data_IF_453060059319
#
_entry.id   IF_453060059319
#
_cell.length_a   1.000
_cell.length_b   1.000
_cell.length_c   1.000
_cell.angle_alpha   90.00
_cell.angle_beta   90.00
_cell.angle_gamma   90.00
#
_symmetry.space_group_name_H-M   'P 1'
#
loop_
_entity.id
_entity.type
_entity.pdbx_description
1 polymer ?
#
# COMPACT_ATOMS: atom_id res chain seq x y z
N UNK A 1 -28.10 90.74 -58.10
CA UNK A 1 -27.77 89.94 -57.26
C UNK A 1 -25.81 89.38 -57.02
N UNK A 2 -26.15 90.18 -55.63
CA UNK A 2 -24.93 90.17 -55.14
C UNK A 2 -24.22 89.11 -54.35
N UNK A 3 -23.03 88.42 -55.07
CA UNK A 3 -22.53 86.67 -54.13
C UNK A 3 -21.57 87.25 -53.01
N UNK A 4 -22.07 87.13 -52.24
CA UNK A 4 -21.13 87.49 -50.84
C UNK A 4 -20.32 86.58 -51.04
N UNK A 5 -18.64 87.25 -50.09
CA UNK A 5 -17.57 87.21 -49.99
C UNK A 5 -16.88 85.83 -49.09
N UNK A 6 -18.24 85.22 -48.09
CA UNK A 6 -18.31 84.32 -47.38
C UNK A 6 -17.83 82.68 -47.38
N UNK A 7 -18.14 82.77 -48.54
CA UNK A 7 -17.60 81.24 -48.81
C UNK A 7 -16.27 80.63 -49.37
N UNK A 8 -15.62 81.44 -49.87
CA UNK A 8 -14.07 80.69 -50.06
C UNK A 8 -13.46 81.04 -48.79
N UNK A 9 -13.58 81.45 -47.47
CA UNK A 9 -12.69 81.61 -46.59
C UNK A 9 -13.02 80.17 -45.14
N UNK A 10 -14.07 79.67 -45.41
CA UNK A 10 -14.11 78.39 -44.95
C UNK A 10 -13.83 76.76 -45.70
N UNK A 11 -13.19 77.07 -47.25
CA UNK A 11 -13.30 75.57 -47.65
C UNK A 11 -11.37 75.40 -47.73
N UNK A 12 -10.95 76.82 -47.53
CA UNK A 12 -9.55 76.57 -47.15
C UNK A 12 -8.75 76.01 -45.69
N UNK A 13 -9.38 76.03 -45.09
CA UNK A 13 -9.14 75.19 -43.69
C UNK A 13 -9.27 73.99 -43.36
N UNK A 14 -10.45 72.59 -44.39
CA UNK A 14 -10.30 71.55 -44.08
C UNK A 14 -9.17 70.51 -44.48
N UNK A 15 -7.96 70.82 -45.39
CA UNK A 15 -6.96 70.26 -46.05
C UNK A 15 -5.90 69.77 -45.06
N UNK A 16 -5.89 70.22 -43.85
CA UNK A 16 -4.78 69.92 -43.44
C UNK A 16 -4.66 68.93 -42.29
N UNK A 17 -5.37 67.56 -42.58
CA UNK A 17 -5.56 66.81 -41.47
C UNK A 17 -5.56 65.14 -42.56
N UNK A 18 -4.88 65.07 -43.45
CA UNK A 18 -4.77 63.64 -44.12
C UNK A 18 -3.69 62.87 -43.46
N UNK A 19 -4.46 61.95 -42.62
CA UNK A 19 -3.87 60.85 -42.36
C UNK A 19 -2.52 60.36 -42.71
N UNK A 20 -1.51 60.09 -42.02
CA UNK A 20 -0.33 59.91 -42.05
C UNK A 20 -0.22 58.43 -41.26
N UNK A 21 -0.85 57.44 -42.51
CA UNK A 21 -1.02 56.31 -42.14
C UNK A 21 0.60 55.62 -42.34
N UNK A 22 1.09 54.98 -41.17
CA UNK A 22 2.46 54.05 -41.43
C UNK A 22 2.43 53.12 -42.16
N UNK A 23 1.76 52.90 -43.31
CA UNK A 23 1.84 51.74 -44.23
C UNK A 23 2.73 52.28 -45.42
N UNK A 24 4.01 51.59 -45.43
CA UNK A 24 4.68 52.09 -46.67
C UNK A 24 4.18 51.73 -48.00
N UNK A 25 3.49 50.54 -47.98
CA UNK A 25 2.71 50.01 -49.21
C UNK A 25 1.77 50.98 -49.31
N UNK A 26 1.52 51.94 -49.17
CA UNK A 26 0.59 52.52 -49.16
C UNK A 26 0.80 54.58 -49.86
N UNK A 27 2.26 54.58 -49.54
CA UNK A 27 2.82 55.71 -49.92
C UNK A 27 3.75 56.28 -50.53
N UNK A 28 3.69 55.26 -51.74
CA UNK A 28 4.57 56.05 -52.93
C UNK A 28 6.01 56.32 -52.58
N UNK A 29 6.78 56.61 -53.52
CA UNK A 29 8.59 56.55 -53.63
C UNK A 29 8.93 57.54 -52.33
N UNK A 30 8.21 58.73 -52.39
CA UNK A 30 8.29 60.14 -51.23
C UNK A 30 8.43 59.44 -49.93
N UNK A 31 6.94 58.25 -49.70
CA UNK A 31 6.74 57.99 -48.55
C UNK A 31 7.73 56.96 -47.64
N UNK A 32 8.40 56.31 -49.11
CA UNK A 32 9.83 55.03 -48.69
C UNK A 32 10.42 55.96 -48.66
N UNK A 33 11.03 57.17 -49.28
CA UNK A 33 12.49 58.30 -48.60
C UNK A 33 12.26 58.91 -47.69
N UNK A 34 10.96 58.99 -46.84
CA UNK A 34 11.07 59.90 -46.01
C UNK A 34 11.05 58.40 -44.38
N UNK A 35 10.39 57.45 -45.07
CA UNK A 35 11.02 55.99 -44.47
C UNK A 35 11.96 55.73 -44.07
N UNK A 36 12.73 56.28 -44.71
CA UNK A 36 14.47 55.98 -44.79
C UNK A 36 15.15 56.92 -44.14
N UNK A 37 14.58 57.98 -44.05
CA UNK A 37 15.09 59.32 -43.77
C UNK A 37 14.67 59.48 -41.62
N UNK A 38 13.51 58.88 -41.47
CA UNK A 38 13.14 58.73 -40.64
C UNK A 38 14.02 57.44 -39.36
N UNK A 39 14.52 56.71 -39.88
CA UNK A 39 14.74 55.25 -39.21
C UNK A 39 14.00 54.34 -38.51
N UNK A 40 12.55 54.56 -39.32
CA UNK A 40 11.28 53.35 -39.27
C UNK A 40 12.17 51.87 -39.71
N UNK A 41 12.98 51.91 -40.74
CA UNK A 41 13.07 50.72 -41.19
C UNK A 41 14.01 50.00 -39.88
N UNK A 42 15.03 50.33 -39.48
CA UNK A 42 16.01 50.16 -38.49
C UNK A 42 14.87 50.26 -37.24
N UNK A 43 13.86 50.71 -36.66
CA UNK A 43 13.35 49.91 -35.76
C UNK A 43 12.37 49.00 -36.22
N UNK A 44 11.96 48.77 -36.96
CA UNK A 44 11.53 47.80 -37.76
C UNK A 44 12.41 46.32 -37.71
N UNK A 45 13.73 46.28 -37.73
CA UNK A 45 14.53 45.19 -37.54
C UNK A 45 15.04 45.16 -36.53
N UNK A 46 15.02 46.28 -35.35
CA UNK A 46 15.25 46.13 -34.16
C UNK A 46 14.36 45.59 -33.53
N UNK A 47 12.93 45.51 -33.37
CA UNK A 47 11.58 44.99 -33.00
C UNK A 47 11.66 43.46 -33.58
N UNK A 48 12.34 42.76 -34.63
CA UNK A 48 11.98 41.45 -35.32
C UNK A 48 13.85 40.81 -34.41
N UNK A 49 14.52 41.60 -34.44
CA UNK A 49 15.69 41.08 -34.07
C UNK A 49 15.26 40.56 -32.38
N UNK A 50 14.94 41.74 -31.57
CA UNK A 50 14.31 41.66 -30.14
C UNK A 50 13.08 40.35 -29.92
N UNK A 51 12.53 40.46 -30.73
CA UNK A 51 11.04 39.48 -31.05
C UNK A 51 12.01 37.95 -31.14
N UNK A 52 12.96 37.81 -31.99
CA UNK A 52 13.46 36.42 -32.28
C UNK A 52 14.27 36.34 -31.38
N UNK A 53 15.19 37.31 -30.62
CA UNK A 53 15.41 36.97 -29.40
C UNK A 53 14.85 36.49 -28.01
N UNK A 54 13.89 36.71 -27.81
CA UNK A 54 12.38 36.43 -27.10
C UNK A 54 12.15 34.87 -27.27
N UNK A 55 11.75 35.13 -28.48
CA UNK A 55 11.84 33.65 -28.76
C UNK A 55 12.52 32.28 -28.93
N UNK A 56 13.71 32.96 -29.13
CA UNK A 56 14.98 31.91 -28.58
C UNK A 56 15.40 31.70 -27.30
N UNK A 57 15.06 32.68 -26.61
CA UNK A 57 15.10 32.61 -25.00
C UNK A 57 13.60 31.71 -24.32
N UNK A 58 12.48 31.75 -25.22
CA UNK A 58 11.31 31.05 -24.27
C UNK A 58 12.03 29.83 -25.22
N UNK A 59 12.23 29.14 -26.30
CA UNK A 59 12.96 27.72 -27.10
C UNK A 59 14.13 27.25 -26.00
N UNK A 60 15.10 28.01 -25.48
CA UNK A 60 15.78 27.35 -24.06
C UNK A 60 15.37 27.29 -22.97
N UNK A 61 14.21 28.28 -22.37
CA UNK A 61 13.53 27.67 -21.25
C UNK A 61 12.77 26.90 -21.68
N UNK A 62 11.87 26.93 -22.45
CA UNK A 62 11.14 25.03 -22.58
C UNK A 62 12.14 24.28 -22.88
N UNK A 63 12.72 23.81 -23.50
CA UNK A 63 13.26 22.80 -23.60
C UNK A 63 14.78 22.29 -22.15
N UNK A 64 14.98 23.21 -21.35
CA UNK A 64 15.51 23.27 -20.26
C UNK A 64 14.14 22.42 -19.07
N UNK A 65 13.01 23.42 -19.02
CA UNK A 65 11.94 22.33 -18.50
C UNK A 65 11.50 21.31 -18.85
N UNK A 66 11.30 20.77 -20.27
CA UNK A 66 11.46 19.64 -21.04
C UNK A 66 12.28 18.54 -20.30
N UNK A 67 13.47 18.83 -20.57
CA UNK A 67 14.47 18.02 -20.16
C UNK A 67 14.59 17.71 -18.27
N UNK A 68 14.74 18.92 -17.52
CA UNK A 68 13.93 18.75 -16.56
C UNK A 68 12.69 17.56 -16.11
N UNK A 69 11.49 17.74 -16.42
CA UNK A 69 10.52 17.40 -16.23
C UNK A 69 11.02 15.53 -16.65
N UNK A 70 11.35 15.35 -17.75
CA UNK A 70 11.76 14.28 -18.35
C UNK A 70 12.74 13.57 -17.21
N UNK A 71 13.62 14.16 -16.54
CA UNK A 71 14.90 13.47 -15.55
C UNK A 71 13.70 13.24 -14.59
N UNK A 72 12.59 13.95 -13.89
CA UNK A 72 11.73 13.79 -13.34
C UNK A 72 10.69 12.76 -13.02
N UNK A 73 10.11 12.38 -14.25
CA UNK A 73 9.60 11.36 -14.95
C UNK A 73 10.32 9.93 -14.77
N UNK A 74 11.47 9.80 -14.76
CA UNK A 74 12.60 9.37 -14.92
C UNK A 74 12.65 8.19 -13.75
N UNK A 75 12.74 9.28 -12.55
CA UNK A 75 13.40 9.44 -11.10
C UNK A 75 12.05 8.71 -10.45
N UNK A 76 11.05 8.87 -10.66
CA UNK A 76 9.34 9.16 -10.20
C UNK A 76 9.47 7.20 -10.77
N UNK A 77 9.43 6.71 -11.65
CA UNK A 77 9.51 5.52 -12.47
C UNK A 77 9.84 4.53 -11.86
N UNK A 78 11.63 5.04 -11.30
CA UNK A 78 12.29 4.19 -10.78
C UNK A 78 12.07 3.76 -9.21
N UNK A 79 11.86 5.10 -8.95
CA UNK A 79 10.91 5.07 -7.36
C UNK A 79 9.31 3.96 -7.11
N UNK A 80 9.26 4.01 -8.28
CA UNK A 80 7.49 3.17 -8.53
C UNK A 80 7.67 1.78 -8.53
N UNK A 81 8.54 1.61 -9.29
CA UNK A 81 9.44 0.32 -9.41
C UNK A 81 10.12 -0.45 -8.14
N UNK A 82 10.65 0.54 -7.31
CA UNK A 82 10.85 -0.14 -5.98
C UNK A 82 9.80 -0.37 -5.34
N UNK A 83 9.10 0.39 -5.13
CA UNK A 83 7.89 0.77 -4.07
C UNK A 83 7.15 -0.80 -4.59
N UNK A 84 6.93 -0.74 -5.73
CA UNK A 84 6.04 -1.86 -6.10
C UNK A 84 6.63 -3.17 -5.56
N UNK A 85 8.07 -3.71 -5.85
CA UNK A 85 9.14 -4.68 -5.38
C UNK A 85 8.46 -5.14 -3.93
N UNK A 86 8.90 -3.87 -2.84
CA UNK A 86 9.08 -3.61 -1.70
C UNK A 86 7.10 -4.38 -1.21
N UNK A 87 6.10 -3.66 -1.90
CA UNK A 87 5.32 -4.02 -1.35
C UNK A 87 4.58 -5.52 -1.80
N UNK A 88 5.46 -6.05 -2.64
CA UNK A 88 5.28 -7.63 -2.98
C UNK A 88 5.94 -8.47 -1.82
N UNK A 89 7.23 -7.77 -1.66
CA UNK A 89 8.24 -8.79 -0.22
C UNK A 89 7.21 -8.64 1.17
N UNK A 90 6.01 -7.58 0.81
CA UNK A 90 5.72 -7.06 2.34
C UNK A 90 4.44 -7.74 2.07
N UNK A 91 3.62 -8.34 1.06
CA UNK A 91 2.63 -9.15 0.87
C UNK A 91 2.98 -10.24 0.72
N UNK A 92 4.12 -11.16 0.26
CA UNK A 92 4.83 -12.11 0.53
C UNK A 92 4.76 -12.57 2.11
N UNK A 93 5.34 -12.12 2.67
CA UNK A 93 5.71 -12.01 4.24
C UNK A 93 4.79 -12.30 5.24
N UNK A 94 3.35 -11.55 4.72
CA UNK A 94 2.42 -11.28 5.37
C UNK A 94 1.51 -12.86 5.39
N UNK A 95 1.04 -13.42 4.24
CA UNK A 95 0.82 -14.80 3.72
C UNK A 95 1.50 -16.01 4.10
N UNK A 96 3.13 -15.54 4.77
CA UNK A 96 3.79 -16.30 5.30
C UNK A 96 3.23 -16.25 6.75
N UNK A 97 3.13 -14.96 7.83
CA UNK A 97 2.57 -15.36 9.22
C UNK A 97 1.83 -15.34 9.09
N UNK A 98 0.62 -15.81 7.95
CA UNK A 98 -0.72 -16.17 8.37
C UNK A 98 -0.52 -17.42 8.45
N UNK A 99 0.07 -17.81 7.67
CA UNK A 99 -0.20 -19.55 7.69
C UNK A 99 1.06 -20.31 8.78
N UNK A 100 2.07 -19.53 9.64
CA UNK A 100 2.87 -19.97 10.37
C UNK A 100 1.84 -19.51 12.14
N UNK A 101 1.18 -18.56 11.62
CA UNK A 101 -0.39 -18.09 12.86
C UNK A 101 -1.30 -19.53 12.84
N UNK A 102 -1.43 -20.01 11.67
CA UNK A 102 -2.78 -20.75 11.48
C UNK A 102 -2.29 -22.11 11.82
N UNK A 103 -0.94 -22.33 11.57
CA UNK A 103 -0.04 -23.67 12.36
C UNK A 103 -0.05 -23.84 13.77
N UNK A 104 0.25 -22.32 14.31
CA UNK A 104 0.28 -22.37 15.50
C UNK A 104 -1.22 -22.53 16.28
N UNK A 105 -2.32 -21.39 15.77
CA UNK A 105 -3.54 -22.16 16.59
C UNK A 105 -3.78 -23.28 16.22
N UNK A 106 -3.35 -24.19 14.89
CA UNK A 106 -4.03 -25.79 14.76
C UNK A 106 -3.03 -26.79 16.13
N UNK A 107 -1.72 -26.35 16.04
CA UNK A 107 -0.95 -26.89 17.04
C UNK A 107 -1.31 -26.44 19.05
N UNK A 108 -2.04 -25.24 19.01
CA UNK A 108 -2.67 -24.92 19.98
C UNK A 108 -3.70 -25.92 20.52
N UNK A 109 -5.12 -25.42 19.63
CA UNK A 109 -6.33 -26.39 19.53
C UNK A 109 -6.19 -28.36 20.17
N UNK A 110 -4.58 -28.50 19.73
CA UNK A 110 -4.09 -29.68 19.06
C UNK A 110 -3.60 -29.97 21.08
N UNK A 111 -2.69 -29.19 21.40
CA UNK A 111 -2.44 -29.20 22.60
C UNK A 111 -3.78 -29.16 24.26
N UNK A 112 -4.85 -28.31 23.60
CA UNK A 112 -6.04 -27.99 24.57
C UNK A 112 -6.88 -29.39 24.73
N UNK A 113 -6.72 -29.89 23.31
CA UNK A 113 -7.83 -30.87 23.09
C UNK A 113 -6.82 -32.56 23.81
N UNK A 114 -5.14 -32.29 23.91
CA UNK A 114 -4.52 -33.04 24.88
C UNK A 114 -4.80 -32.68 26.47
N UNK A 115 -4.77 -32.14 26.44
CA UNK A 115 -4.87 -31.25 28.03
C UNK A 115 -6.42 -31.70 28.68
N UNK A 116 -7.41 -31.78 27.79
CA UNK A 116 -8.54 -32.39 28.27
C UNK A 116 -9.26 -33.98 28.44
N UNK A 117 -8.61 -34.05 27.35
CA UNK A 117 -8.22 -35.67 27.47
C UNK A 117 -7.47 -36.01 29.11
N UNK A 118 -6.29 -35.73 28.77
CA UNK A 118 -5.79 -36.08 30.27
C UNK A 118 -6.38 -35.84 31.49
N UNK A 119 -7.19 -34.63 31.26
CA UNK A 119 -7.93 -34.66 32.96
C UNK A 119 -9.42 -35.25 33.05
N UNK A 120 -9.64 -35.68 31.85
CA UNK A 120 -10.78 -36.99 32.12
C UNK A 120 -10.14 -38.26 32.79
N UNK A 121 -9.20 -38.54 31.61
CA UNK A 121 -8.16 -39.66 32.16
C UNK A 121 -7.76 -39.19 33.58
N UNK A 122 -7.30 -38.70 34.45
CA UNK A 122 -7.01 -38.31 35.43
C UNK A 122 -8.07 -38.57 36.24
N UNK A 123 -9.35 -38.27 35.56
CA UNK A 123 -11.14 -38.23 36.76
C UNK A 123 -11.79 -39.54 36.72
N UNK A 124 -11.37 -40.50 35.58
CA UNK A 124 -11.50 -41.96 34.91
C UNK A 124 -10.63 -42.67 36.05
N UNK A 125 -9.60 -42.24 36.50
CA UNK A 125 -8.11 -42.73 37.72
C UNK A 125 -8.30 -42.58 38.76
N UNK A 126 -9.09 -41.28 39.27
CA UNK A 126 -8.98 -41.53 40.58
C UNK A 126 -10.52 -41.65 40.73
N UNK A 127 -11.72 -42.49 39.75
CA UNK A 127 -12.87 -42.93 40.52
C UNK A 127 -12.45 -44.55 40.16
N UNK A 128 -11.85 -45.14 39.43
CA UNK A 128 -11.79 -46.75 39.59
C UNK A 128 -10.88 -47.25 41.04
N UNK A 129 -9.71 -46.25 41.12
CA UNK A 129 -9.02 -46.19 42.58
C UNK A 129 -10.11 -45.91 43.64
N UNK A 130 -10.70 -45.14 43.78
CA UNK A 130 -12.10 -44.93 44.88
C UNK A 130 -12.72 -46.21 44.97
N UNK A 131 -13.05 -46.60 43.72
CA UNK A 131 -14.03 -48.30 43.68
C UNK A 131 -13.15 -49.16 44.11
N UNK A 132 -11.66 -49.39 44.19
CA UNK A 132 -11.09 -49.88 44.74
C UNK A 132 -10.82 -50.18 45.97
N UNK A 133 -10.89 -48.92 46.47
CA UNK A 133 -10.71 -48.74 47.66
C UNK A 133 -11.96 -49.34 48.61
N UNK A 134 -13.23 -49.23 48.09
CA UNK A 134 -14.14 -49.42 48.82
C UNK A 134 -14.36 -50.84 48.69
N UNK A 135 -13.96 -51.74 47.65
CA UNK A 135 -13.79 -53.29 47.39
C UNK A 135 -12.83 -53.61 47.96
N UNK A 136 -11.53 -53.34 48.35
CA UNK A 136 -10.92 -53.56 49.50
C UNK A 136 -10.76 -53.35 51.03
N UNK A 137 -11.39 -52.32 51.33
CA UNK A 137 -12.53 -52.20 52.59
C UNK A 137 -13.44 -53.09 52.84
N UNK A 138 -14.64 -53.48 52.05
CA UNK A 138 -15.61 -54.64 51.73
C UNK A 138 -14.86 -56.26 51.67
N UNK A 139 -13.72 -56.56 51.65
CA UNK A 139 -12.62 -57.64 51.63
C UNK A 139 -12.27 -57.65 53.26
N UNK A 140 -11.72 -56.42 53.94
CA UNK A 140 -11.20 -56.28 54.72
C UNK A 140 -12.58 -56.56 56.05
N UNK A 141 -13.99 -55.71 55.82
CA UNK A 141 -15.02 -55.91 56.48
C UNK A 141 -16.23 -57.07 56.91
N UNK A 142 -15.57 -57.99 56.04
CA UNK A 142 -16.85 -59.11 55.90
C UNK A 142 -16.17 -60.42 55.71
N UNK A 143 -15.66 -60.68 56.79
CA UNK A 143 -14.80 -62.66 57.20
C UNK A 143 -15.98 -63.51 56.44
N UNK A 144 -17.15 -63.30 55.91
CA UNK A 144 -18.36 -64.19 55.96
C UNK A 144 -18.71 -64.25 54.23
N UNK A 145 -17.90 -63.93 53.18
CA UNK A 145 -18.44 -64.14 51.80
C UNK A 145 -18.16 -65.57 51.26
N UNK A 146 -19.51 -66.22 50.75
CA UNK A 146 -19.17 -67.31 50.15
C UNK A 146 -19.41 -67.53 48.56
N UNK A 147 -17.78 -66.04 48.16
CA UNK A 147 -17.03 -66.60 47.05
C UNK A 147 -16.15 -67.13 47.36
N UNK A 148 -15.31 -67.53 46.40
CA UNK A 148 -14.04 -67.79 45.80
C UNK A 148 -12.75 -66.90 45.99
N UNK A 149 -11.85 -66.78 46.80
CA UNK A 149 -11.40 -65.88 47.52
C UNK A 149 -10.03 -65.76 46.37
N UNK A 150 -9.55 -66.61 45.71
CA UNK A 150 -8.43 -66.56 44.79
C UNK A 150 -9.02 -65.94 43.44
N UNK A 151 -10.73 -65.98 43.07
CA UNK A 151 -10.94 -65.63 41.91
C UNK A 151 -11.25 -64.14 41.71
N UNK A 152 -11.57 -63.74 42.79
CA UNK A 152 -11.57 -62.42 43.06
C UNK A 152 -10.18 -61.49 43.30
N UNK A 153 -8.94 -62.01 43.93
CA UNK A 153 -7.75 -61.63 43.98
C UNK A 153 -6.90 -61.92 42.82
N UNK A 154 -7.36 -62.59 42.11
CA UNK A 154 -7.13 -62.73 40.34
C UNK A 154 -7.86 -61.50 39.28
N UNK A 155 -8.78 -61.11 39.83
CA UNK A 155 -9.45 -59.75 39.46
C UNK A 155 -9.14 -58.79 39.67
N UNK A 156 -8.37 -58.68 41.06
CA UNK A 156 -7.83 -57.29 41.82
C UNK A 156 -6.38 -57.23 40.93
N UNK A 157 -5.69 -58.58 41.00
CA UNK A 157 -4.44 -58.23 40.02
C UNK A 157 -4.74 -57.67 38.62
N UNK A 158 -5.18 -58.60 37.58
CA UNK A 158 -5.66 -57.49 36.24
C UNK A 158 -6.06 -56.66 36.36
N UNK A 159 -6.79 -55.67 36.99
CA UNK A 159 -7.15 -54.25 37.01
C UNK A 159 -6.10 -53.28 37.80
N UNK A 160 -5.38 -53.86 38.65
CA UNK A 160 -4.00 -53.29 38.83
C UNK A 160 -2.97 -53.19 37.83
N UNK A 161 -2.78 -54.59 36.98
CA UNK A 161 -2.28 -54.60 35.83
C UNK A 161 -2.45 -53.63 34.60
N UNK A 162 -3.72 -53.53 34.41
CA UNK A 162 -4.25 -52.31 33.82
C UNK A 162 -4.27 -50.60 33.98
N UNK A 163 -4.43 -51.03 35.17
CA UNK A 163 -4.22 -48.95 35.69
C UNK A 163 -2.72 -49.05 35.86
N UNK A 164 -2.07 -49.56 36.16
CA UNK A 164 -0.57 -49.63 35.83
C UNK A 164 0.10 -49.20 34.57
N UNK A 165 -0.38 -50.02 33.47
CA UNK A 165 -0.58 -49.82 31.97
C UNK A 165 -0.81 -48.45 31.73
N UNK A 166 -1.84 -48.23 32.25
CA UNK A 166 -2.83 -46.40 31.70
C UNK A 166 -2.01 -45.40 32.23
N UNK A 167 -1.43 -45.86 33.49
CA UNK A 167 -0.35 -44.52 34.19
C UNK A 167 0.91 -44.69 33.26
N UNK A 168 1.51 -45.80 32.82
CA UNK A 168 3.04 -45.58 31.66
C UNK A 168 2.43 -44.81 30.78
N UNK A 169 0.87 -45.16 29.80
CA UNK A 169 0.67 -44.40 28.77
C UNK A 169 0.86 -43.09 28.89
N UNK A 170 0.44 -42.63 30.25
CA UNK A 170 -0.15 -41.13 30.70
C UNK A 170 1.45 -40.85 30.51
N UNK A 171 2.63 -41.24 31.37
CA UNK A 171 3.52 -41.04 31.48
C UNK A 171 4.08 -40.57 30.60
N UNK A 172 4.15 -41.16 28.83
CA UNK A 172 4.58 -41.57 27.61
C UNK A 172 4.15 -40.36 27.17
N UNK A 173 3.01 -39.70 27.29
CA UNK A 173 2.09 -38.80 26.66
C UNK A 173 2.46 -37.46 27.31
N UNK A 174 2.95 -37.45 28.17
CA UNK A 174 3.44 -36.26 29.14
C UNK A 174 4.67 -35.78 28.44
N UNK A 175 5.58 -37.22 28.39
CA UNK A 175 6.85 -36.22 27.76
C UNK A 175 6.69 -35.89 26.14
N UNK A 176 6.03 -36.84 25.67
CA UNK A 176 5.66 -36.12 24.09
C UNK A 176 4.95 -34.66 24.25
N UNK A 177 4.60 -34.27 24.95
CA UNK A 177 4.23 -32.91 25.15
C UNK A 177 4.75 -31.87 25.61
N UNK A 178 6.07 -32.10 26.57
CA UNK A 178 7.08 -31.66 27.22
C UNK A 178 8.33 -31.45 25.97
N UNK A 179 8.33 -31.79 24.81
CA UNK A 179 8.99 -31.99 23.62
C UNK A 179 9.11 -31.12 22.71
#
# INVERSE_FOLDING_TARGET
MRWSPFFIAAVALCVTGCAASPDPRTGGFFGGIQGLASGSYEQRVQEREQSLERLRALQQEMQTEEAELQATKQSLEEIILWEREAVQELETNSEVLLAELAELESLDASSEAQVAQLKQRIADLQRNTRQQQSALDALEGDGSGETDPDLRLQQLVKQREALRKEYDLLLELSLELAR
#
